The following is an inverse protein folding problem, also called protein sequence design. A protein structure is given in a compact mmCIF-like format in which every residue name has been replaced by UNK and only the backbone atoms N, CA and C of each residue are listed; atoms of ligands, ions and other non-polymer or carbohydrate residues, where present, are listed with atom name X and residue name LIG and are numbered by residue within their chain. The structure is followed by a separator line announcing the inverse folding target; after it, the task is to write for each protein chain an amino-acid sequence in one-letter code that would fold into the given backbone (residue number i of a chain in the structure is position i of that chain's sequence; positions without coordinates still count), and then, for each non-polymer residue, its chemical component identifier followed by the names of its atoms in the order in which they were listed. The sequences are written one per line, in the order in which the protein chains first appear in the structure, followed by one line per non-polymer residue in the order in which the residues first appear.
data_IF_979079970831
#
_entry.id   IF_979079970831
#
_cell.length_a   1.000
_cell.length_b   1.000
_cell.length_c   1.000
_cell.angle_alpha   90.00
_cell.angle_beta   90.00
_cell.angle_gamma   90.00
#
_symmetry.space_group_name_H-M   'P 1'
#
loop_
_entity.id
_entity.type
_entity.pdbx_description
1 polymer ?
#
# COMPACT_ATOMS: atom_id res chain seq x y z
N UNK A 1 0.44 2.95 23.86
CA UNK A 1 0.19 2.22 22.14
C UNK A 1 1.35 1.82 21.35
N UNK A 2 1.39 1.00 20.48
CA UNK A 2 2.35 0.78 20.26
C UNK A 2 2.25 0.80 19.08
N UNK A 3 3.33 1.27 18.19
CA UNK A 3 3.56 1.70 16.47
C UNK A 3 3.98 0.73 15.86
N UNK A 4 3.90 -0.24 14.72
CA UNK A 4 4.61 -0.81 13.62
C UNK A 4 5.33 0.02 12.88
N UNK A 5 6.64 -0.69 12.48
CA UNK A 5 7.89 -0.31 11.92
C UNK A 5 7.75 -1.38 10.34
N UNK A 6 7.56 -1.24 9.23
CA UNK A 6 7.17 -1.80 8.12
C UNK A 6 8.53 -1.55 6.84
N UNK A 7 9.56 -2.51 6.73
CA UNK A 7 10.95 -1.97 6.04
C UNK A 7 10.39 -2.98 4.65
N UNK A 8 9.67 -1.62 3.85
CA UNK A 8 9.63 -1.93 2.23
C UNK A 8 10.57 -1.59 1.43
N UNK A 9 11.39 -1.25 1.91
CA UNK A 9 12.91 -0.84 0.79
C UNK A 9 13.25 -1.93 0.39
N UNK A 10 14.52 -1.52 -0.22
CA UNK A 10 15.50 -2.80 -1.65
C UNK A 10 15.27 -1.95 -2.74
N UNK A 11 16.13 -2.62 -3.40
CA UNK A 11 16.14 -2.51 -5.46
C UNK A 11 15.58 -3.46 -5.91
N UNK A 12 15.24 -4.59 -5.04
CA UNK A 12 14.28 -5.40 -5.78
C UNK A 12 15.48 -6.28 -6.99
N UNK A 13 16.87 -6.27 -6.82
CA UNK A 13 17.83 -7.03 -7.79
C UNK A 13 17.83 -8.41 -7.71
N UNK A 14 16.83 -8.81 -6.82
CA UNK A 14 17.12 -10.89 -6.56
C UNK A 14 15.94 -11.02 -7.34
N UNK A 15 15.05 -10.16 -8.31
CA UNK A 15 13.95 -10.70 -8.90
C UNK A 15 13.66 -9.44 -10.67
N UNK A 16 14.82 -9.45 -10.64
CA UNK A 16 14.93 -8.17 -12.06
C UNK A 16 14.29 -8.65 -12.44
N UNK A 17 13.85 -10.31 -13.29
CA UNK A 17 13.21 -10.34 -14.52
C UNK A 17 11.66 -10.08 -14.48
N UNK A 18 10.99 -10.13 -13.40
CA UNK A 18 9.57 -9.32 -12.93
C UNK A 18 9.60 -8.56 -11.97
N UNK A 19 10.39 -7.61 -11.84
CA UNK A 19 10.26 -6.17 -10.88
C UNK A 19 10.32 -4.84 -11.41
N UNK A 20 10.61 -4.98 -12.75
CA UNK A 20 11.01 -3.76 -13.39
C UNK A 20 9.70 -3.08 -14.06
N UNK A 21 8.11 -3.52 -12.94
CA UNK A 21 7.74 -2.87 -13.64
C UNK A 21 7.03 -2.03 -11.84
N UNK A 22 7.09 -3.44 -11.15
CA UNK A 22 6.35 -3.05 -9.74
C UNK A 22 7.39 -3.54 -8.92
N UNK A 23 7.16 -2.38 -7.52
CA UNK A 23 7.93 -2.88 -6.31
C UNK A 23 7.12 -4.13 -5.71
N UNK A 24 7.61 -5.15 -5.24
CA UNK A 24 7.26 -6.65 -4.23
C UNK A 24 6.19 -5.84 -3.41
N UNK A 25 6.30 -5.18 -2.70
CA UNK A 25 5.00 -4.53 -2.06
C UNK A 25 3.87 -4.26 -2.45
N UNK A 26 4.23 -4.10 -3.75
CA UNK A 26 2.87 -3.86 -4.60
C UNK A 26 2.14 -4.49 -5.41
N UNK A 27 3.04 -5.75 -5.17
CA UNK A 27 2.54 -7.01 -6.17
C UNK A 27 1.27 -7.27 -4.88
N UNK A 28 -0.14 -7.77 -6.25
CA UNK A 28 -1.80 -8.18 -5.99
C UNK A 28 -1.80 -9.57 -6.01
N UNK A 29 -2.46 -9.87 -4.69
CA UNK A 29 -3.08 -10.57 -4.28
C UNK A 29 -4.91 -10.44 -3.72
N UNK A 30 -5.49 -10.97 -4.90
CA UNK A 30 -7.15 -10.90 -4.63
C UNK A 30 -7.41 -9.69 -4.65
N UNK A 31 -6.65 -8.71 -5.81
CA UNK A 31 -6.88 -7.51 -6.19
C UNK A 31 -6.27 -6.05 -5.01
N UNK A 32 -5.64 -6.64 -4.18
CA UNK A 32 -4.72 -5.80 -3.21
C UNK A 32 -3.22 -6.56 -2.87
N UNK A 33 -2.38 -5.11 -2.61
CA UNK A 33 -1.10 -5.30 -2.75
C UNK A 33 -0.67 -6.02 -1.49
N UNK A 34 0.45 -6.75 -1.67
CA UNK A 34 0.97 -7.69 -0.53
C UNK A 34 1.55 -6.51 1.17
N UNK A 35 1.67 -5.30 0.57
CA UNK A 35 1.70 -4.50 1.63
C UNK A 35 0.72 -3.79 3.08
N UNK A 36 -0.65 -4.06 1.90
CA UNK A 36 -2.12 -3.71 2.56
C UNK A 36 -2.30 -5.51 3.59
N UNK A 37 -2.15 -6.25 2.89
CA UNK A 37 -2.90 -7.64 3.41
C UNK A 37 -1.84 -7.54 4.96
N UNK A 38 -0.82 -7.29 4.77
CA UNK A 38 0.62 -7.23 6.12
C UNK A 38 0.11 -5.88 7.00
N UNK A 39 -0.30 -4.78 6.89
CA UNK A 39 -1.18 -3.76 7.24
C UNK A 39 -2.61 -4.25 8.20
N UNK A 40 -3.17 -5.24 7.12
CA UNK A 40 -4.48 -5.23 7.65
C UNK A 40 -4.41 -6.48 9.09
N UNK A 41 -3.75 -7.36 8.44
CA UNK A 41 -3.80 -8.28 9.68
C UNK A 41 -2.68 -7.42 10.67
N UNK A 42 -1.91 -6.67 10.75
CA UNK A 42 -1.64 -6.20 12.25
C UNK A 42 -2.74 -5.14 12.63
N UNK A 43 -3.47 -4.64 11.65
CA UNK A 43 -4.61 -3.59 11.95
C UNK A 43 -5.96 -4.90 12.62
N UNK A 44 -6.05 -5.93 12.20
CA UNK A 44 -7.54 -6.57 13.12
C UNK A 44 -6.58 -7.23 13.98
N UNK A 45 -5.38 -6.78 14.59
CA UNK A 45 -4.88 -7.46 16.33
C UNK A 45 -4.37 -6.02 16.99
N UNK A 46 -4.85 -4.89 17.14
CA UNK A 46 -4.94 -3.79 17.16
C UNK A 46 -3.79 -2.30 16.65
N UNK A 47 -2.98 -2.87 15.79
CA UNK A 47 -1.93 -1.62 15.72
C UNK A 47 -2.85 -0.96 14.51
N UNK A 48 -3.12 0.40 14.97
CA UNK A 48 -3.39 1.53 14.09
C UNK A 48 -2.33 2.80 13.34
N UNK A 49 -1.05 2.43 13.78
CA UNK A 49 -0.32 3.32 13.53
C UNK A 49 0.87 2.90 12.89
N UNK A 50 1.55 3.21 11.61
CA UNK A 50 2.50 2.71 10.92
C UNK A 50 3.42 3.30 10.32
N UNK A 51 4.95 3.11 10.03
CA UNK A 51 5.60 3.63 9.51
C UNK A 51 6.37 2.75 8.77
N UNK A 52 5.93 3.27 7.13
CA UNK A 52 6.69 2.63 6.18
C UNK A 52 8.05 3.42 5.57
N UNK A 53 9.03 2.37 5.86
CA UNK A 53 10.51 2.85 5.25
C UNK A 53 10.24 2.38 3.58
N UNK A 54 10.09 3.45 2.98
CA UNK A 54 10.00 3.24 1.50
C UNK A 54 11.96 3.20 1.17
N UNK A 55 11.72 2.20 -0.02
CA UNK A 55 13.16 2.30 -1.12
C UNK A 55 12.93 2.86 -2.77
N UNK A 56 13.71 2.12 -3.74
CA UNK A 56 13.55 2.22 -4.64
C UNK A 56 11.44 1.74 -4.99
N UNK A 57 11.27 2.90 -5.72
CA UNK A 57 10.16 3.47 -6.67
C UNK A 57 8.97 3.21 -4.68
N UNK A 58 9.11 3.87 -4.01
CA UNK A 58 8.35 4.20 -2.64
C UNK A 58 6.87 5.27 -3.09
N UNK A 59 7.60 5.81 -3.98
CA UNK A 59 6.49 6.73 -4.92
C UNK A 59 5.04 6.06 -5.54
N UNK A 60 4.85 5.20 -6.01
CA UNK A 60 3.89 3.87 -6.20
C UNK A 60 3.27 2.90 -5.15
N UNK A 61 4.31 3.11 -3.96
CA UNK A 61 3.50 2.98 -2.50
C UNK A 61 2.14 3.86 -1.93
N UNK A 62 3.14 5.05 -2.15
CA UNK A 62 2.45 6.56 -1.35
C UNK A 62 0.99 6.82 -2.14
N UNK A 63 1.32 6.37 -3.51
CA UNK A 63 0.20 6.35 -4.83
C UNK A 63 -1.28 5.56 -4.48
N UNK A 64 -0.59 4.73 -3.94
CA UNK A 64 -1.84 3.73 -3.42
C UNK A 64 -2.53 3.84 -2.72
N UNK A 65 -1.66 4.11 -1.45
CA UNK A 65 -2.35 4.14 0.40
C UNK A 65 -3.29 5.69 0.01
N UNK A 66 -2.58 6.99 -0.83
CA UNK A 66 -3.14 8.28 -0.84
C UNK A 66 -4.69 7.76 -1.77
N UNK A 67 -4.67 6.87 -2.95
CA UNK A 67 -5.88 6.90 -3.43
C UNK A 67 -6.53 5.65 -3.16
N UNK A 68 -6.10 4.90 -1.79
CA UNK A 68 -7.32 3.69 -1.73
C UNK A 68 -7.68 4.63 -0.07
N UNK A 69 -7.12 5.21 0.12
CA UNK A 69 -7.95 6.28 1.65
C UNK A 69 -9.37 6.81 0.83
N UNK A 70 -9.06 7.26 -0.62
CA UNK A 70 -10.03 8.51 -1.32
C UNK A 70 -11.24 7.70 -2.13
N UNK A 71 -10.38 6.11 -2.57
CA UNK A 71 -11.47 5.40 -3.43
C UNK A 71 -12.36 4.09 -2.37
N UNK A 72 -12.08 3.68 -1.23
CA UNK A 72 -12.48 2.90 -0.90
C UNK A 72 -13.59 2.63 -0.05
N UNK A 73 -14.28 3.50 -0.52
CA UNK A 73 -15.71 4.15 0.06
C UNK A 73 -16.75 4.33 -1.34
N UNK A 74 -18.12 4.64 -1.01
CA UNK A 74 -19.15 4.82 -1.98
C UNK A 74 -19.03 6.43 -2.14
N UNK A 75 -18.95 6.84 -3.49
CA UNK A 75 -19.56 8.08 -3.44
C UNK A 75 -20.79 8.93 -4.04
N UNK A 76 -21.45 9.36 -3.82
CA UNK A 76 -22.87 9.80 -4.29
C UNK A 76 -22.76 10.81 -4.88
N UNK A 77 -22.73 11.18 -5.99
CA UNK A 77 -22.56 12.17 -6.84
C UNK A 77 -23.65 13.19 -7.67
N UNK A 78 -24.13 14.19 -6.78
CA UNK A 78 -25.17 15.11 -7.49
C UNK A 78 -24.78 15.90 -9.00
N UNK A 79 -25.03 15.14 -9.67
CA UNK A 79 -24.79 15.93 -11.07
C UNK A 79 -25.78 17.37 -11.51
N UNK A 80 -26.94 17.51 -10.47
CA UNK A 80 -27.88 18.76 -10.38
C UNK A 80 -27.45 20.12 -10.38
N UNK A 81 -25.54 19.94 -9.82
CA UNK A 81 -24.95 21.08 -9.37
C UNK A 81 -23.46 21.26 -10.03
N UNK A 82 -23.28 19.97 -10.44
CA UNK A 82 -21.58 19.68 -11.22
C UNK A 82 -20.75 19.50 -10.55
#
# INVERSE_FOLDING_TARGET
MAKVVLLAGGFGTRLAEETEMKPKPMVEIGGYPILWHVMRNYAHQGFKEFFVALGFRGDAIKRYFHDYHTLSGSMTLDLARG
#
